data_IF_942497471479
#
_entry.id   IF_942497471479
#
_cell.length_a   1.000
_cell.length_b   1.000
_cell.length_c   1.000
_cell.angle_alpha   90.00
_cell.angle_beta   90.00
_cell.angle_gamma   90.00
#
_symmetry.space_group_name_H-M   'P 1'
#
loop_
_entity.id
_entity.type
_entity.pdbx_description
1 polymer ?
2 polymer ?
3 non-polymer ?
4 non-polymer ?
5 non-polymer ?
6 water ?
#
# COMPACT_ATOMS: atom_id res chain seq x y z
N UNK A 1 15.20 3.61 -19.78
CA UNK A 1 13.82 3.95 -19.47
C UNK A 1 13.30 5.05 -20.35
N UNK A 2 12.00 5.02 -20.65
CA UNK A 2 11.42 6.00 -21.55
C UNK A 2 11.39 7.41 -20.98
N UNK A 3 11.53 7.56 -19.65
CA UNK A 3 11.57 8.90 -19.06
C UNK A 3 12.98 9.38 -18.74
N UNK A 4 14.01 8.67 -19.21
CA UNK A 4 15.37 9.07 -18.91
C UNK A 4 15.75 10.45 -19.46
N UNK A 5 15.11 10.87 -20.54
CA UNK A 5 15.44 12.15 -21.16
C UNK A 5 14.66 13.34 -20.59
N UNK A 6 13.71 13.11 -19.68
CA UNK A 6 12.90 14.22 -19.14
C UNK A 6 13.43 14.67 -17.80
N UNK A 7 13.42 16.00 -17.59
CA UNK A 7 13.85 16.60 -16.33
C UNK A 7 13.05 16.04 -15.15
N UNK A 8 13.72 15.87 -14.01
CA UNK A 8 12.99 15.46 -12.81
C UNK A 8 11.81 16.37 -12.53
N UNK A 9 12.02 17.70 -12.56
CA UNK A 9 10.93 18.63 -12.23
C UNK A 9 9.77 18.50 -13.22
N UNK A 10 10.08 18.25 -14.49
CA UNK A 10 9.04 18.06 -15.51
C UNK A 10 8.26 16.78 -15.27
N UNK A 11 8.95 15.70 -14.84
CA UNK A 11 8.26 14.46 -14.49
C UNK A 11 7.28 14.67 -13.34
N UNK A 12 7.70 15.41 -12.31
CA UNK A 12 6.82 15.68 -11.17
C UNK A 12 5.64 16.54 -11.60
N UNK A 13 5.91 17.61 -12.35
CA UNK A 13 4.82 18.44 -12.88
C UNK A 13 3.83 17.61 -13.70
N UNK A 14 4.33 16.73 -14.57
CA UNK A 14 3.42 15.92 -15.36
C UNK A 14 2.69 14.86 -14.52
N UNK A 15 3.32 14.34 -13.46
CA UNK A 15 2.59 13.45 -12.57
C UNK A 15 1.38 14.15 -11.96
N UNK A 16 1.56 15.41 -11.56
CA UNK A 16 0.44 16.16 -11.00
C UNK A 16 -0.64 16.42 -12.04
N UNK A 17 -0.25 16.69 -13.29
CA UNK A 17 -1.23 16.84 -14.38
C UNK A 17 -1.99 15.53 -14.61
N UNK A 18 -1.28 14.42 -14.63
CA UNK A 18 -1.91 13.12 -14.85
C UNK A 18 -2.89 12.80 -13.73
N UNK A 19 -2.57 13.16 -12.48
CA UNK A 19 -3.51 12.97 -11.39
C UNK A 19 -4.80 13.76 -11.63
N UNK A 20 -4.66 15.01 -12.07
CA UNK A 20 -5.83 15.84 -12.35
C UNK A 20 -6.67 15.26 -13.48
N UNK A 21 -6.02 14.62 -14.45
CA UNK A 21 -6.68 14.01 -15.59
C UNK A 21 -7.13 12.58 -15.31
N UNK A 22 -6.90 12.07 -14.10
CA UNK A 22 -7.22 10.69 -13.73
C UNK A 22 -6.53 9.68 -14.66
N UNK A 23 -5.31 10.01 -15.05
CA UNK A 23 -4.49 9.17 -15.92
C UNK A 23 -3.42 8.49 -15.07
N UNK A 24 -3.85 7.49 -14.28
CA UNK A 24 -2.95 6.98 -13.25
C UNK A 24 -1.83 6.11 -13.78
N UNK A 25 -2.03 5.40 -14.90
CA UNK A 25 -0.90 4.69 -15.51
C UNK A 25 0.19 5.66 -15.94
N UNK A 26 -0.20 6.78 -16.59
CA UNK A 26 0.77 7.81 -16.92
C UNK A 26 1.43 8.36 -15.65
N UNK A 27 0.62 8.60 -14.62
CA UNK A 27 1.16 9.22 -13.43
C UNK A 27 2.20 8.30 -12.79
N UNK A 28 1.94 6.99 -12.85
CA UNK A 28 2.89 6.02 -12.30
C UNK A 28 4.16 5.98 -13.12
N UNK A 29 4.05 6.03 -14.45
CA UNK A 29 5.26 6.03 -15.27
C UNK A 29 6.09 7.28 -15.02
N UNK A 30 5.43 8.44 -14.87
CA UNK A 30 6.16 9.67 -14.58
C UNK A 30 6.89 9.56 -13.24
N UNK A 31 6.23 9.02 -12.22
CA UNK A 31 6.87 8.96 -10.90
C UNK A 31 7.95 7.89 -10.84
N UNK A 32 7.77 6.79 -11.58
CA UNK A 32 8.86 5.83 -11.74
C UNK A 32 10.08 6.53 -12.33
N UNK A 33 9.87 7.33 -13.39
CA UNK A 33 10.97 8.09 -13.96
C UNK A 33 11.61 9.04 -12.97
N UNK A 34 10.80 9.71 -12.13
CA UNK A 34 11.34 10.60 -11.11
C UNK A 34 12.18 9.85 -10.08
N UNK A 35 11.69 8.70 -9.62
CA UNK A 35 12.47 7.90 -8.66
C UNK A 35 13.80 7.50 -9.28
N UNK A 36 13.79 7.14 -10.55
CA UNK A 36 15.01 6.65 -11.18
C UNK A 36 16.02 7.75 -11.45
N UNK A 37 15.68 9.02 -11.19
CA UNK A 37 16.69 10.07 -11.23
C UNK A 37 17.70 9.91 -10.11
N UNK A 38 17.37 9.13 -9.08
CA UNK A 38 18.32 8.79 -8.04
C UNK A 38 18.30 9.68 -6.83
N UNK A 39 17.60 10.81 -6.87
CA UNK A 39 17.49 11.65 -5.68
C UNK A 39 16.39 11.14 -4.76
N UNK A 40 16.53 11.42 -3.48
CA UNK A 40 15.47 11.07 -2.55
C UNK A 40 14.20 11.89 -2.84
N UNK A 41 13.04 11.34 -2.43
CA UNK A 41 11.75 11.98 -2.67
C UNK A 41 11.31 12.78 -1.46
N UNK A 42 10.68 13.93 -1.72
CA UNK A 42 10.04 14.70 -0.66
C UNK A 42 8.79 14.00 -0.15
N UNK A 43 8.03 14.61 0.89
CA UNK A 43 6.78 14.02 1.39
C UNK A 43 5.69 14.07 0.33
N UNK A 44 5.67 15.28 -0.46
CA UNK A 44 4.67 15.44 -1.49
C UNK A 44 4.94 14.49 -2.66
N UNK A 45 6.22 14.29 -3.00
CA UNK A 45 6.58 13.35 -4.08
C UNK A 45 6.27 11.90 -3.71
N UNK A 46 6.49 11.51 -2.45
CA UNK A 46 6.09 10.18 -2.00
C UNK A 46 4.59 10.01 -2.13
N UNK A 47 3.82 11.07 -1.85
CA UNK A 47 2.39 11.00 -2.04
C UNK A 47 2.03 10.75 -3.51
N UNK A 48 2.70 11.47 -4.43
CA UNK A 48 2.40 11.24 -5.85
C UNK A 48 2.71 9.80 -6.26
N UNK A 49 3.85 9.27 -5.83
CA UNK A 49 4.21 7.90 -6.14
C UNK A 49 3.16 6.93 -5.61
N UNK A 50 2.76 7.12 -4.35
CA UNK A 50 1.78 6.26 -3.68
C UNK A 50 0.43 6.31 -4.37
N UNK A 51 -0.08 7.50 -4.66
CA UNK A 51 -1.38 7.63 -5.31
C UNK A 51 -1.37 6.95 -6.67
N UNK A 52 -0.30 7.14 -7.45
CA UNK A 52 -0.26 6.58 -8.80
C UNK A 52 -0.33 5.06 -8.77
N UNK A 53 0.57 4.42 -8.02
CA UNK A 53 0.59 2.97 -8.05
C UNK A 53 -0.59 2.35 -7.29
N UNK A 54 -1.10 3.01 -6.25
CA UNK A 54 -2.27 2.46 -5.56
C UNK A 54 -3.46 2.40 -6.51
N UNK A 55 -3.63 3.43 -7.33
CA UNK A 55 -4.74 3.43 -8.28
C UNK A 55 -4.56 2.36 -9.34
N UNK A 56 -3.33 2.21 -9.87
CA UNK A 56 -3.10 1.20 -10.91
C UNK A 56 -3.35 -0.19 -10.34
N UNK A 57 -2.69 -0.51 -9.23
CA UNK A 57 -2.85 -1.85 -8.68
C UNK A 57 -4.26 -2.05 -8.14
N UNK A 58 -4.92 -0.97 -7.68
CA UNK A 58 -6.28 -1.13 -7.19
C UNK A 58 -7.22 -1.57 -8.29
N UNK A 59 -7.05 -1.02 -9.49
CA UNK A 59 -7.87 -1.45 -10.62
C UNK A 59 -7.60 -2.89 -10.99
N UNK A 60 -6.34 -3.30 -10.94
CA UNK A 60 -5.99 -4.68 -11.23
C UNK A 60 -6.55 -5.62 -10.17
N UNK A 61 -6.47 -5.22 -8.90
CA UNK A 61 -7.00 -6.08 -7.84
C UNK A 61 -8.49 -6.26 -8.01
N UNK A 62 -9.20 -5.17 -8.35
CA UNK A 62 -10.64 -5.26 -8.51
C UNK A 62 -10.99 -6.17 -9.67
N UNK A 63 -10.26 -6.06 -10.78
CA UNK A 63 -10.49 -6.93 -11.93
C UNK A 63 -10.19 -8.39 -11.60
N UNK A 64 -9.08 -8.63 -10.89
CA UNK A 64 -8.72 -10.00 -10.53
C UNK A 64 -9.80 -10.65 -9.66
N UNK A 65 -10.37 -9.90 -8.72
CA UNK A 65 -11.41 -10.46 -7.86
C UNK A 65 -12.65 -10.82 -8.66
N UNK A 66 -13.04 -9.97 -9.63
CA UNK A 66 -14.18 -10.31 -10.48
C UNK A 66 -13.91 -11.61 -11.23
N UNK A 67 -12.73 -11.72 -11.84
CA UNK A 67 -12.42 -12.89 -12.66
C UNK A 67 -12.25 -14.14 -11.82
N UNK A 68 -11.65 -14.00 -10.63
CA UNK A 68 -11.48 -15.15 -9.76
C UNK A 68 -12.82 -15.68 -9.27
N UNK A 69 -13.77 -14.77 -9.03
CA UNK A 69 -15.11 -15.20 -8.62
C UNK A 69 -15.81 -15.96 -9.76
N UNK A 70 -15.71 -15.45 -11.00
CA UNK A 70 -16.28 -16.17 -12.13
C UNK A 70 -15.62 -17.53 -12.28
N UNK A 71 -14.30 -17.58 -12.15
CA UNK A 71 -13.57 -18.84 -12.27
C UNK A 71 -14.00 -19.84 -11.20
N UNK A 72 -14.13 -19.37 -9.96
CA UNK A 72 -14.50 -20.27 -8.87
C UNK A 72 -15.89 -20.85 -9.10
N UNK A 73 -16.81 -20.03 -9.62
CA UNK A 73 -18.16 -20.51 -9.87
C UNK A 73 -18.19 -21.53 -10.99
N UNK A 74 -17.34 -21.35 -12.01
CA UNK A 74 -17.33 -22.27 -13.14
C UNK A 74 -16.79 -23.64 -12.78
N UNK A 75 -16.00 -23.74 -11.71
CA UNK A 75 -15.39 -25.01 -11.31
C UNK A 75 -16.28 -25.79 -10.34
N UNK A 81 -19.18 -26.57 -18.38
CA UNK A 81 -17.80 -26.44 -18.86
C UNK A 81 -17.71 -25.37 -19.94
N UNK A 82 -16.76 -24.43 -19.78
CA UNK A 82 -16.63 -23.32 -20.72
C UNK A 82 -15.27 -23.26 -21.41
N UNK A 83 -14.34 -24.17 -21.10
CA UNK A 83 -13.03 -24.12 -21.70
C UNK A 83 -12.05 -23.33 -20.86
N UNK A 84 -10.86 -23.04 -21.41
CA UNK A 84 -9.78 -22.46 -20.61
C UNK A 84 -9.81 -20.94 -20.50
N UNK A 85 -10.80 -20.27 -21.10
CA UNK A 85 -10.68 -18.82 -21.30
C UNK A 85 -10.74 -18.05 -20.00
N UNK A 86 -11.59 -18.46 -19.05
CA UNK A 86 -11.66 -17.74 -17.78
C UNK A 86 -10.34 -17.84 -17.03
N UNK A 87 -9.77 -19.04 -16.95
CA UNK A 87 -8.48 -19.19 -16.27
C UNK A 87 -7.39 -18.38 -16.99
N UNK A 88 -7.36 -18.47 -18.33
CA UNK A 88 -6.34 -17.76 -19.10
C UNK A 88 -6.40 -16.26 -18.85
N UNK A 89 -7.61 -15.69 -18.87
CA UNK A 89 -7.73 -14.23 -18.72
C UNK A 89 -7.48 -13.81 -17.26
N UNK A 90 -7.91 -14.62 -16.29
CA UNK A 90 -7.55 -14.34 -14.90
C UNK A 90 -6.04 -14.39 -14.73
N UNK A 91 -5.38 -15.36 -15.34
CA UNK A 91 -3.92 -15.45 -15.30
C UNK A 91 -3.28 -14.22 -15.94
N UNK A 92 -3.85 -13.73 -17.03
CA UNK A 92 -3.30 -12.54 -17.70
C UNK A 92 -3.33 -11.34 -16.76
N UNK A 93 -4.48 -11.08 -16.15
CA UNK A 93 -4.59 -9.96 -15.22
C UNK A 93 -3.69 -10.17 -14.01
N UNK A 94 -3.63 -11.42 -13.50
CA UNK A 94 -2.76 -11.74 -12.38
C UNK A 94 -1.29 -11.43 -12.68
N UNK A 95 -0.84 -11.78 -13.87
CA UNK A 95 0.56 -11.56 -14.24
C UNK A 95 0.86 -10.07 -14.35
N UNK A 96 -0.08 -9.29 -14.88
CA UNK A 96 0.12 -7.86 -14.96
C UNK A 96 0.15 -7.24 -13.57
N UNK A 97 -0.74 -7.70 -12.69
CA UNK A 97 -0.73 -7.23 -11.30
C UNK A 97 0.60 -7.53 -10.62
N UNK A 98 1.09 -8.76 -10.79
CA UNK A 98 2.37 -9.15 -10.21
C UNK A 98 3.50 -8.31 -10.78
N UNK A 99 3.42 -7.98 -12.08
CA UNK A 99 4.42 -7.11 -12.67
C UNK A 99 4.48 -5.72 -12.06
N UNK A 100 3.31 -5.13 -11.78
CA UNK A 100 3.26 -3.83 -11.12
C UNK A 100 3.84 -3.92 -9.71
N UNK A 101 3.43 -4.94 -8.94
CA UNK A 101 3.99 -5.12 -7.60
C UNK A 101 5.50 -5.30 -7.65
N UNK A 102 6.00 -6.10 -8.61
CA UNK A 102 7.44 -6.28 -8.73
C UNK A 102 8.15 -4.98 -9.08
N UNK A 103 7.52 -4.14 -9.92
CA UNK A 103 8.09 -2.83 -10.24
C UNK A 103 8.20 -1.95 -9.00
N UNK A 104 7.12 -1.85 -8.21
CA UNK A 104 7.15 -1.03 -7.01
C UNK A 104 8.20 -1.57 -6.04
N UNK A 105 8.18 -2.89 -5.79
CA UNK A 105 9.16 -3.47 -4.89
C UNK A 105 10.58 -3.24 -5.41
N UNK A 106 10.75 -3.21 -6.73
CA UNK A 106 12.06 -2.93 -7.30
C UNK A 106 12.53 -1.51 -7.02
N UNK A 107 11.61 -0.53 -7.11
CA UNK A 107 11.97 0.85 -6.80
C UNK A 107 12.36 0.99 -5.34
N UNK A 108 11.62 0.30 -4.46
CA UNK A 108 11.90 0.41 -3.02
C UNK A 108 13.24 -0.21 -2.69
N UNK A 109 13.59 -1.32 -3.35
CA UNK A 109 14.83 -2.01 -3.08
C UNK A 109 16.02 -1.37 -3.80
N UNK A 110 15.76 -0.51 -4.82
CA UNK A 110 16.82 0.11 -5.64
C UNK A 110 16.44 1.56 -5.97
N UNK A 111 16.62 2.49 -5.03
CA UNK A 111 17.27 2.33 -3.74
C UNK A 111 16.56 3.17 -2.69
N UNK A 112 15.22 3.24 -2.78
CA UNK A 112 14.49 4.17 -1.92
C UNK A 112 14.67 3.84 -0.43
N UNK A 113 14.54 2.55 -0.05
CA UNK A 113 14.59 2.22 1.38
C UNK A 113 15.99 2.44 1.94
N UNK A 114 17.03 2.00 1.24
CA UNK A 114 18.36 2.10 1.83
C UNK A 114 18.80 3.55 1.99
N UNK A 115 18.27 4.46 1.19
CA UNK A 115 18.65 5.86 1.35
C UNK A 115 17.74 6.61 2.31
N UNK A 116 16.69 5.96 2.83
CA UNK A 116 15.70 6.62 3.68
C UNK A 116 16.17 6.58 5.14
N UNK A 117 16.57 7.73 5.67
CA UNK A 117 17.06 7.79 7.03
C UNK A 117 16.13 8.42 8.03
N UNK A 118 15.22 9.27 7.56
CA UNK A 118 14.25 9.90 8.46
C UNK A 118 13.11 8.94 8.74
N UNK A 119 12.47 9.11 9.89
CA UNK A 119 11.38 8.22 10.27
C UNK A 119 10.24 8.24 9.25
N UNK A 120 9.81 9.44 8.83
CA UNK A 120 8.65 9.48 7.93
C UNK A 120 8.95 8.79 6.60
N UNK A 121 10.12 9.03 6.01
CA UNK A 121 10.43 8.36 4.74
C UNK A 121 10.61 6.87 4.95
N UNK A 122 11.40 6.48 5.96
CA UNK A 122 11.69 5.05 6.14
C UNK A 122 10.44 4.26 6.47
N UNK A 123 9.60 4.79 7.38
CA UNK A 123 8.36 4.07 7.71
C UNK A 123 7.42 4.02 6.51
N UNK A 124 7.29 5.11 5.76
CA UNK A 124 6.40 5.08 4.59
C UNK A 124 6.86 4.04 3.58
N UNK A 125 8.16 3.97 3.29
CA UNK A 125 8.63 3.03 2.27
C UNK A 125 8.48 1.59 2.75
N UNK A 126 8.74 1.34 4.05
CA UNK A 126 8.59 -0.02 4.55
C UNK A 126 7.14 -0.45 4.58
N UNK A 127 6.23 0.48 4.93
CA UNK A 127 4.80 0.21 4.79
C UNK A 127 4.45 -0.14 3.34
N UNK A 128 4.98 0.63 2.38
CA UNK A 128 4.75 0.33 0.97
C UNK A 128 5.19 -1.07 0.62
N UNK A 129 6.37 -1.45 1.08
CA UNK A 129 6.90 -2.77 0.79
C UNK A 129 5.98 -3.84 1.37
N UNK A 130 5.50 -3.64 2.60
CA UNK A 130 4.51 -4.56 3.14
C UNK A 130 3.24 -4.63 2.30
N UNK A 131 2.76 -3.48 1.84
CA UNK A 131 1.52 -3.42 1.06
C UNK A 131 1.65 -4.20 -0.24
N UNK A 132 2.76 -4.00 -0.97
CA UNK A 132 2.82 -4.66 -2.28
C UNK A 132 3.15 -6.14 -2.15
N UNK A 133 3.83 -6.56 -1.09
CA UNK A 133 3.90 -8.01 -0.83
C UNK A 133 2.52 -8.55 -0.45
N UNK A 134 1.74 -7.77 0.31
CA UNK A 134 0.38 -8.19 0.64
C UNK A 134 -0.45 -8.37 -0.63
N UNK A 135 -0.30 -7.46 -1.59
CA UNK A 135 -1.05 -7.64 -2.84
C UNK A 135 -0.59 -8.87 -3.61
N UNK A 136 0.71 -9.16 -3.61
CA UNK A 136 1.19 -10.42 -4.17
C UNK A 136 0.59 -11.61 -3.41
N UNK A 137 0.50 -11.50 -2.08
CA UNK A 137 -0.04 -12.61 -1.29
C UNK A 137 -1.51 -12.88 -1.62
N UNK A 138 -2.27 -11.84 -1.97
CA UNK A 138 -3.68 -11.99 -2.28
C UNK A 138 -3.92 -12.95 -3.45
N UNK A 139 -2.99 -13.03 -4.40
CA UNK A 139 -3.14 -13.91 -5.57
C UNK A 139 -2.23 -15.13 -5.52
N UNK A 140 -1.42 -15.27 -4.48
CA UNK A 140 -0.44 -16.35 -4.41
C UNK A 140 -1.11 -17.65 -3.98
N UNK A 141 -0.63 -18.76 -4.54
CA UNK A 141 -1.19 -20.06 -4.22
C UNK A 141 -0.09 -21.08 -3.96
N UNK A 142 0.85 -21.20 -4.89
CA UNK A 142 1.85 -22.25 -4.86
C UNK A 142 2.87 -22.17 -3.74
N UNK A 143 4.03 -22.81 -3.94
CA UNK A 143 5.11 -22.90 -2.95
C UNK A 143 5.69 -21.55 -2.56
N UNK A 144 5.12 -20.46 -3.09
CA UNK A 144 5.59 -19.11 -2.81
C UNK A 144 4.70 -18.34 -1.86
N UNK A 145 3.49 -18.82 -1.58
CA UNK A 145 2.55 -18.01 -0.79
C UNK A 145 3.09 -17.77 0.61
N UNK A 146 3.64 -18.80 1.25
CA UNK A 146 4.13 -18.61 2.61
C UNK A 146 5.31 -17.64 2.66
N UNK A 147 6.25 -17.74 1.72
CA UNK A 147 7.39 -16.82 1.74
C UNK A 147 6.95 -15.39 1.43
N UNK A 148 5.95 -15.23 0.56
CA UNK A 148 5.44 -13.88 0.27
C UNK A 148 4.78 -13.29 1.51
N UNK A 149 4.00 -14.09 2.23
CA UNK A 149 3.38 -13.60 3.46
C UNK A 149 4.44 -13.20 4.46
N UNK A 150 5.52 -13.99 4.59
CA UNK A 150 6.51 -13.62 5.58
C UNK A 150 7.27 -12.36 5.18
N UNK A 151 7.48 -12.14 3.88
CA UNK A 151 8.08 -10.89 3.43
C UNK A 151 7.21 -9.70 3.78
N UNK A 152 5.89 -9.82 3.60
CA UNK A 152 5.01 -8.72 3.99
C UNK A 152 5.09 -8.48 5.50
N UNK A 153 4.99 -9.54 6.29
CA UNK A 153 5.06 -9.42 7.74
C UNK A 153 6.34 -8.72 8.16
N UNK A 154 7.46 -9.12 7.57
CA UNK A 154 8.75 -8.61 7.99
C UNK A 154 8.87 -7.12 7.68
N UNK A 155 8.35 -6.69 6.53
CA UNK A 155 8.37 -5.28 6.18
C UNK A 155 7.49 -4.48 7.13
N UNK A 156 6.27 -4.94 7.35
CA UNK A 156 5.37 -4.24 8.27
C UNK A 156 5.96 -4.15 9.66
N UNK A 157 6.56 -5.25 10.14
CA UNK A 157 7.09 -5.26 11.51
C UNK A 157 8.22 -4.28 11.67
N UNK A 158 9.14 -4.23 10.70
CA UNK A 158 10.21 -3.24 10.76
C UNK A 158 9.66 -1.83 10.79
N UNK A 159 8.66 -1.55 9.92
CA UNK A 159 8.03 -0.24 9.91
C UNK A 159 7.38 0.07 11.26
N UNK A 160 6.68 -0.91 11.84
CA UNK A 160 6.07 -0.68 13.15
C UNK A 160 7.11 -0.38 14.22
N UNK A 161 8.23 -1.13 14.21
CA UNK A 161 9.22 -0.91 15.26
C UNK A 161 9.77 0.51 15.21
N UNK A 162 10.05 1.01 14.00
CA UNK A 162 10.53 2.38 13.86
C UNK A 162 9.45 3.38 14.25
N UNK A 163 8.21 3.16 13.79
CA UNK A 163 7.16 4.15 14.02
C UNK A 163 6.85 4.30 15.51
N UNK A 164 6.91 3.20 16.27
CA UNK A 164 6.62 3.29 17.70
C UNK A 164 7.75 4.01 18.44
N UNK A 165 8.98 3.93 17.94
CA UNK A 165 10.09 4.62 18.59
C UNK A 165 10.19 6.08 18.17
N UNK A 166 9.71 6.43 16.97
CA UNK A 166 10.09 7.71 16.39
C UNK A 166 8.92 8.63 16.08
N UNK A 167 7.69 8.15 16.05
CA UNK A 167 6.55 9.01 15.75
C UNK A 167 5.54 8.99 16.88
N UNK A 168 4.77 10.07 17.02
CA UNK A 168 3.65 10.06 17.97
C UNK A 168 2.55 9.14 17.48
N UNK A 169 1.70 8.65 18.39
CA UNK A 169 0.65 7.69 18.00
C UNK A 169 -0.37 8.24 17.04
N UNK A 170 -0.47 9.57 16.86
CA UNK A 170 -1.39 10.18 15.92
C UNK A 170 -0.78 10.46 14.56
N UNK A 171 0.51 10.22 14.38
CA UNK A 171 1.12 10.47 13.09
C UNK A 171 0.39 9.69 12.00
N UNK A 172 -0.05 10.34 10.91
CA UNK A 172 -0.88 9.62 9.92
C UNK A 172 -0.15 8.47 9.23
N UNK A 173 1.16 8.58 9.04
CA UNK A 173 1.89 7.45 8.45
C UNK A 173 1.88 6.27 9.41
N UNK A 174 2.15 6.53 10.69
CA UNK A 174 2.07 5.47 11.71
C UNK A 174 0.68 4.85 11.75
N UNK A 175 -0.37 5.68 11.68
CA UNK A 175 -1.74 5.18 11.74
C UNK A 175 -2.09 4.35 10.51
N UNK A 176 -1.74 4.84 9.32
CA UNK A 176 -2.04 4.08 8.11
C UNK A 176 -1.29 2.77 8.05
N UNK A 177 -0.05 2.77 8.56
CA UNK A 177 0.71 1.53 8.68
C UNK A 177 -0.01 0.53 9.59
N UNK A 178 -0.43 0.98 10.78
CA UNK A 178 -1.12 0.08 11.70
C UNK A 178 -2.42 -0.44 11.10
N UNK A 179 -3.19 0.45 10.45
CA UNK A 179 -4.39 0.01 9.72
C UNK A 179 -4.05 -1.10 8.73
N UNK A 180 -3.04 -0.90 7.88
CA UNK A 180 -2.78 -1.89 6.84
C UNK A 180 -2.20 -3.18 7.42
N UNK A 181 -1.38 -3.08 8.47
CA UNK A 181 -0.89 -4.29 9.12
C UNK A 181 -2.04 -5.06 9.76
N UNK A 182 -3.04 -4.35 10.30
CA UNK A 182 -4.19 -5.07 10.86
C UNK A 182 -4.98 -5.79 9.76
N UNK A 183 -5.10 -5.16 8.58
CA UNK A 183 -5.75 -5.82 7.44
C UNK A 183 -4.94 -7.04 7.02
N UNK A 184 -3.60 -6.92 6.99
CA UNK A 184 -2.75 -8.06 6.72
C UNK A 184 -3.07 -9.22 7.68
N UNK A 185 -3.16 -8.93 8.99
CA UNK A 185 -3.41 -9.99 9.96
C UNK A 185 -4.75 -10.67 9.69
N UNK A 186 -5.78 -9.87 9.38
CA UNK A 186 -7.13 -10.42 9.27
C UNK A 186 -7.33 -11.14 7.94
N UNK A 187 -6.92 -10.52 6.84
CA UNK A 187 -7.25 -11.01 5.52
C UNK A 187 -6.23 -11.98 4.96
N UNK A 188 -4.97 -11.89 5.38
CA UNK A 188 -3.87 -12.63 4.76
C UNK A 188 -3.33 -13.70 5.68
N UNK A 189 -3.05 -13.33 6.94
CA UNK A 189 -2.33 -14.21 7.86
C UNK A 189 -3.25 -15.07 8.72
N UNK A 190 -4.55 -15.00 8.50
CA UNK A 190 -5.54 -15.80 9.25
C UNK A 190 -5.38 -15.59 10.76
N UNK A 191 -5.15 -14.35 11.16
CA UNK A 191 -4.96 -13.98 12.56
C UNK A 191 -5.93 -12.87 12.94
N UNK A 192 -7.24 -13.15 12.98
CA UNK A 192 -8.19 -12.08 13.31
C UNK A 192 -7.98 -11.50 14.69
N UNK A 193 -7.57 -12.32 15.67
CA UNK A 193 -7.39 -11.76 17.01
C UNK A 193 -6.21 -10.78 17.05
N UNK A 194 -5.13 -11.08 16.33
CA UNK A 194 -4.03 -10.11 16.24
C UNK A 194 -4.49 -8.84 15.53
N UNK A 195 -5.31 -8.98 14.48
CA UNK A 195 -5.82 -7.80 13.77
C UNK A 195 -6.66 -6.92 14.69
N UNK A 196 -7.59 -7.52 15.41
CA UNK A 196 -8.45 -6.78 16.33
C UNK A 196 -7.63 -6.11 17.43
N UNK A 197 -6.70 -6.86 18.03
CA UNK A 197 -5.85 -6.30 19.08
C UNK A 197 -5.06 -5.10 18.56
N UNK A 198 -4.43 -5.24 17.40
CA UNK A 198 -3.66 -4.14 16.86
C UNK A 198 -4.57 -2.94 16.58
N UNK A 199 -5.73 -3.17 16.00
CA UNK A 199 -6.62 -2.07 15.66
C UNK A 199 -7.08 -1.33 16.92
N UNK A 200 -7.47 -2.09 17.97
CA UNK A 200 -7.96 -1.48 19.21
C UNK A 200 -6.86 -0.68 19.91
N UNK A 201 -5.69 -1.28 20.07
CA UNK A 201 -4.58 -0.59 20.72
C UNK A 201 -4.18 0.69 19.96
N UNK A 202 -4.07 0.59 18.63
CA UNK A 202 -3.75 1.77 17.82
C UNK A 202 -4.79 2.86 18.00
N UNK A 203 -6.07 2.50 17.93
CA UNK A 203 -7.13 3.49 18.10
C UNK A 203 -7.04 4.17 19.45
N UNK A 204 -6.88 3.37 20.52
CA UNK A 204 -6.91 3.93 21.87
C UNK A 204 -5.70 4.83 22.12
N UNK A 205 -4.53 4.46 21.62
CA UNK A 205 -3.38 5.32 21.84
C UNK A 205 -3.48 6.61 21.04
N UNK A 206 -4.09 6.54 19.85
CA UNK A 206 -4.27 7.75 19.07
C UNK A 206 -5.27 8.68 19.73
N UNK A 207 -6.40 8.13 20.20
CA UNK A 207 -7.36 8.93 20.95
C UNK A 207 -6.69 9.75 22.05
N UNK A 208 -5.80 9.12 22.81
CA UNK A 208 -5.21 9.79 23.96
C UNK A 208 -4.22 10.88 23.57
N UNK A 209 -3.82 10.95 22.30
CA UNK A 209 -2.84 11.93 21.83
C UNK A 209 -3.47 13.00 20.93
N UNK A 210 -4.78 12.93 20.70
CA UNK A 210 -5.43 13.91 19.81
C UNK A 210 -5.33 15.32 20.37
N UNK A 211 -5.27 15.46 21.69
CA UNK A 211 -5.29 16.78 22.31
C UNK A 211 -4.06 17.60 21.96
N UNK A 212 -3.00 16.97 21.45
CA UNK A 212 -1.77 17.67 21.12
C UNK A 212 -1.78 18.30 19.74
N UNK A 213 -2.79 18.01 18.93
CA UNK A 213 -2.78 18.31 17.51
C UNK A 213 -3.46 19.64 17.19
N UNK A 214 -3.00 20.25 16.11
CA UNK A 214 -3.71 21.35 15.49
C UNK A 214 -4.95 20.81 14.78
N UNK A 215 -5.84 21.74 14.41
CA UNK A 215 -7.06 21.32 13.72
C UNK A 215 -6.76 20.56 12.43
N UNK A 216 -5.70 20.95 11.70
CA UNK A 216 -5.41 20.28 10.44
C UNK A 216 -4.86 18.87 10.65
N UNK A 217 -4.01 18.68 11.66
CA UNK A 217 -3.50 17.34 11.93
C UNK A 217 -4.58 16.47 12.57
N UNK A 218 -5.44 17.09 13.37
CA UNK A 218 -6.58 16.39 13.96
C UNK A 218 -7.46 15.76 12.89
N UNK A 219 -7.79 16.52 11.85
CA UNK A 219 -8.58 15.98 10.74
C UNK A 219 -7.93 14.74 10.14
N UNK A 220 -6.61 14.77 9.96
CA UNK A 220 -5.95 13.68 9.26
C UNK A 220 -5.92 12.42 10.13
N UNK A 221 -5.56 12.57 11.40
CA UNK A 221 -5.50 11.44 12.31
C UNK A 221 -6.88 10.80 12.49
N UNK A 222 -7.91 11.62 12.72
CA UNK A 222 -9.24 11.06 13.00
C UNK A 222 -9.83 10.35 11.80
N UNK A 223 -9.44 10.71 10.58
CA UNK A 223 -9.92 9.98 9.41
C UNK A 223 -9.47 8.52 9.45
N UNK A 224 -8.18 8.28 9.69
CA UNK A 224 -7.72 6.88 9.71
C UNK A 224 -8.28 6.16 10.92
N UNK A 225 -8.44 6.86 12.05
CA UNK A 225 -9.01 6.21 13.22
C UNK A 225 -10.42 5.72 12.95
N UNK A 226 -11.19 6.47 12.16
CA UNK A 226 -12.53 6.00 11.82
C UNK A 226 -12.47 4.73 10.99
N UNK A 227 -11.44 4.58 10.16
CA UNK A 227 -11.29 3.34 9.41
C UNK A 227 -10.95 2.17 10.33
N UNK A 228 -10.11 2.41 11.35
CA UNK A 228 -9.85 1.36 12.32
C UNK A 228 -11.15 0.94 13.01
N UNK A 229 -11.96 1.92 13.39
CA UNK A 229 -13.26 1.64 13.99
C UNK A 229 -14.15 0.87 13.02
N UNK A 230 -14.21 1.29 11.76
CA UNK A 230 -15.05 0.60 10.77
C UNK A 230 -14.67 -0.88 10.70
N UNK A 231 -13.36 -1.17 10.66
CA UNK A 231 -12.93 -2.56 10.59
C UNK A 231 -13.28 -3.30 11.88
N UNK A 232 -13.04 -2.68 13.04
CA UNK A 232 -13.39 -3.35 14.30
C UNK A 232 -14.87 -3.72 14.32
N UNK A 233 -15.71 -2.84 13.81
CA UNK A 233 -17.14 -3.12 13.72
C UNK A 233 -17.41 -4.32 12.82
N UNK A 234 -16.70 -4.39 11.69
CA UNK A 234 -16.86 -5.51 10.76
C UNK A 234 -16.33 -6.80 11.36
N UNK A 235 -15.21 -6.73 12.11
CA UNK A 235 -14.55 -7.92 12.63
C UNK A 235 -15.16 -8.45 13.90
N UNK A 236 -15.95 -7.64 14.61
CA UNK A 236 -16.56 -8.06 15.87
C UNK A 236 -18.08 -7.90 15.85
N UNK B 1 -18.02 -8.80 3.46
CA UNK B 1 -17.44 -7.49 3.14
C UNK B 1 -15.94 -7.46 3.47
N UNK B 2 -15.16 -6.83 2.60
CA UNK B 2 -13.72 -6.78 2.77
C UNK B 2 -13.32 -5.68 3.73
N UNK B 3 -12.20 -5.89 4.41
CA UNK B 3 -11.65 -4.89 5.30
C UNK B 3 -11.19 -3.66 4.53
N UNK B 4 -11.19 -2.52 5.21
CA UNK B 4 -10.75 -1.27 4.61
C UNK B 4 -9.29 -0.98 4.93
N UNK B 6 -5.76 1.67 4.01
CA UNK B 6 -5.55 3.11 3.95
C UNK B 6 -5.93 3.62 2.56
N UNK B 7 -6.71 4.68 2.49
CA UNK B 7 -7.10 5.23 1.18
C UNK B 7 -6.10 6.23 0.64
N UNK B 8 -6.32 6.62 -0.62
CA UNK B 8 -5.57 7.72 -1.23
C UNK B 8 -6.02 9.07 -0.68
N UNK B 9 -5.06 9.95 -0.41
CA UNK B 9 -5.40 11.32 -0.03
C UNK B 9 -5.97 12.03 -1.25
#
# INVERSE_FOLDING_TARGET
GAMGSMERASLIQKAKLAEQAERYEDMAAFMKGAVEKGEELSCEERNLLSVAYKNVVGGQRAAWRVLSSIEQKSNEEGSEEKGPEVREYREKVETELQGVCDTVLGLLDSHLIKEAGDAESRVFYLKMKGDYYRYLAEVATGDDKKRIIDSARSAYQEAMDISKKEMPPTNPIRLGLALNFSVFHYEIANSPEEAISLAKTTFDEAMADLHTLSEDSYKDSTLIMQLLRDNLTLWT
QRSTXTPNV
#
